data_IF_921322573458
#
_entry.id   IF_921322573458
#
_cell.length_a   1.000
_cell.length_b   1.000
_cell.length_c   1.000
_cell.angle_alpha   90.00
_cell.angle_beta   90.00
_cell.angle_gamma   90.00
#
_symmetry.space_group_name_H-M   'P 1'
#
loop_
_entity.id
_entity.type
_entity.pdbx_description
1 polymer ?
#
# COMPACT_ATOMS: atom_id res chain seq x y z
N UNK A 1 0.51 -45.82 -39.86
CA UNK A 1 -0.53 -44.93 -39.69
C UNK A 1 -0.56 -44.94 -38.38
N UNK A 2 0.43 -43.67 -37.76
CA UNK A 2 0.60 -43.23 -36.76
C UNK A 2 -0.29 -41.67 -36.43
N UNK A 3 -1.21 -41.55 -35.96
CA UNK A 3 -2.24 -40.78 -35.33
C UNK A 3 -1.47 -40.10 -34.24
N UNK A 4 -0.90 -39.07 -34.47
CA UNK A 4 -0.57 -37.80 -33.16
C UNK A 4 -2.11 -37.15 -33.20
N UNK A 5 -2.43 -37.38 -31.73
CA UNK A 5 -3.42 -36.85 -30.75
C UNK A 5 -2.77 -35.67 -30.19
N UNK A 6 -3.16 -34.14 -30.78
CA UNK A 6 -2.66 -32.88 -30.39
C UNK A 6 -3.39 -32.72 -28.78
N UNK A 7 -2.18 -32.53 -27.79
CA UNK A 7 -2.42 -32.26 -26.68
C UNK A 7 -3.00 -30.88 -26.79
N UNK A 8 -4.42 -30.39 -26.32
CA UNK A 8 -5.06 -29.11 -25.83
C UNK A 8 -4.07 -28.75 -24.54
N UNK A 9 -2.90 -28.18 -24.45
CA UNK A 9 -2.63 -27.35 -23.30
C UNK A 9 -4.11 -26.17 -23.09
N UNK A 10 -4.59 -26.42 -22.30
CA UNK A 10 -5.92 -25.32 -21.24
C UNK A 10 -4.58 -24.40 -20.67
N UNK A 11 -4.11 -23.54 -21.31
CA UNK A 11 -3.15 -22.07 -20.04
C UNK A 11 -4.31 -21.59 -19.42
N UNK A 12 -4.76 -21.98 -18.32
CA UNK A 12 -5.46 -20.97 -17.72
C UNK A 12 -4.13 -19.73 -17.01
N UNK A 13 -4.61 -18.72 -18.30
CA UNK A 13 -3.98 -17.25 -17.53
C UNK A 13 -4.67 -16.85 -16.67
N UNK A 14 -3.75 -17.10 -15.25
CA UNK A 14 -4.05 -16.56 -14.00
C UNK A 14 -3.87 -14.94 -14.34
N UNK A 15 -4.99 -14.17 -14.78
CA UNK A 15 -5.40 -12.62 -14.83
C UNK A 15 -5.20 -12.30 -13.23
N UNK A 16 -3.95 -11.94 -12.70
CA UNK A 16 -3.98 -11.26 -11.39
C UNK A 16 -3.93 -9.79 -11.55
N UNK A 17 -5.72 -9.08 -11.19
CA UNK A 17 -5.81 -7.80 -11.63
C UNK A 17 -5.56 -6.71 -10.51
N UNK A 18 -5.16 -7.44 -9.48
CA UNK A 18 -4.87 -6.66 -8.44
C UNK A 18 -3.78 -6.19 -8.17
N UNK A 19 -3.51 -5.10 -7.38
CA UNK A 19 -2.06 -4.46 -7.52
C UNK A 19 -1.98 -3.70 -5.86
N UNK A 20 -1.10 -3.58 -5.46
CA UNK A 20 -0.78 -2.79 -4.31
C UNK A 20 0.50 -2.00 -4.32
N UNK A 21 0.94 -0.81 -3.64
CA UNK A 21 1.88 0.44 -4.11
C UNK A 21 3.64 -0.26 -3.74
N UNK A 22 3.87 -0.80 -4.63
CA UNK A 22 5.40 -1.05 -4.43
C UNK A 22 6.67 -0.19 -4.44
N UNK A 23 6.24 0.84 -4.39
CA UNK A 23 7.05 2.02 -4.13
C UNK A 23 6.41 3.32 -4.74
N UNK A 24 7.35 4.43 -4.02
CA UNK A 24 7.13 5.65 -4.20
C UNK A 24 7.97 6.45 -3.89
N UNK A 25 7.84 7.71 -4.40
CA UNK A 25 8.80 8.66 -4.26
C UNK A 25 8.13 10.40 -3.74
N UNK A 26 8.92 11.13 -2.94
CA UNK A 26 8.93 12.09 -2.63
C UNK A 26 10.12 12.75 -3.00
N UNK A 27 9.40 14.03 -3.44
CA UNK A 27 10.33 15.20 -4.51
C UNK A 27 11.46 14.28 -5.04
N UNK A 28 11.03 13.37 -5.60
CA UNK A 28 12.14 12.57 -6.89
C UNK A 28 12.39 11.24 -6.30
N UNK A 29 13.12 11.49 -4.67
CA UNK A 29 13.69 10.55 -3.54
C UNK A 29 12.78 8.98 -3.85
N UNK A 30 13.31 8.10 -4.73
CA UNK A 30 12.81 6.89 -4.08
C UNK A 30 12.79 6.17 -2.99
N UNK A 31 11.63 5.97 -2.43
CA UNK A 31 11.45 5.10 -1.50
C UNK A 31 10.71 3.47 -1.40
N UNK A 32 10.79 2.77 -0.72
CA UNK A 32 10.00 1.12 -0.83
C UNK A 32 8.51 1.05 -0.12
N UNK A 33 7.82 0.57 -0.80
CA UNK A 33 6.10 0.10 -0.75
C UNK A 33 6.79 -1.00 0.26
N UNK A 34 5.51 -1.33 0.63
CA UNK A 34 5.09 -2.56 1.72
C UNK A 34 5.34 -3.79 0.70
N UNK A 35 5.82 -4.37 1.02
CA UNK A 35 5.60 -6.24 -0.37
C UNK A 35 5.20 -7.18 0.62
N UNK A 36 4.43 -7.93 -0.62
CA UNK A 36 3.79 -9.24 0.61
C UNK A 36 5.35 -9.96 1.03
N UNK A 37 6.59 -10.16 0.14
CA UNK A 37 7.76 -10.83 0.52
C UNK A 37 8.00 -10.25 2.25
N UNK A 38 7.90 -8.87 3.09
CA UNK A 38 8.03 -8.51 4.09
C UNK A 38 7.42 -9.00 5.12
N UNK A 39 5.75 -9.72 4.48
CA UNK A 39 4.85 -10.11 5.51
C UNK A 39 5.80 -11.89 6.04
N UNK A 40 6.10 -11.79 4.68
CA UNK A 40 6.92 -13.86 5.18
C UNK A 40 8.41 -13.46 5.76
N UNK A 41 8.97 -12.77 5.62
CA UNK A 41 10.27 -12.35 6.53
C UNK A 41 10.19 -12.31 7.84
N UNK A 42 8.91 -10.89 8.06
CA UNK A 42 9.09 -10.90 9.44
C UNK A 42 8.60 -12.03 9.72
N UNK A 43 7.08 -13.00 9.09
CA UNK A 43 6.61 -14.51 9.96
C UNK A 43 8.35 -14.97 10.33
N UNK A 44 9.52 -15.39 9.28
CA UNK A 44 9.89 -16.14 9.32
C UNK A 44 11.28 -15.35 10.79
N UNK A 45 10.97 -14.25 11.02
CA UNK A 45 11.95 -13.60 11.95
C UNK A 45 13.23 -12.78 11.37
N UNK A 46 12.96 -12.37 10.07
CA UNK A 46 13.87 -11.70 9.25
C UNK A 46 13.20 -10.12 10.32
N UNK A 47 14.91 -9.49 9.76
CA UNK A 47 14.69 -8.24 10.04
C UNK A 47 13.97 -7.38 8.55
N UNK A 48 13.67 -6.64 8.78
CA UNK A 48 12.29 -5.69 7.76
C UNK A 48 13.78 -4.46 7.08
N UNK A 49 13.78 -4.46 5.68
CA UNK A 49 14.19 -3.30 5.85
C UNK A 49 13.52 -1.84 6.66
N UNK A 50 14.16 -0.74 6.94
CA UNK A 50 13.37 0.62 7.48
C UNK A 50 12.28 1.14 6.40
N UNK A 51 10.96 1.19 6.43
CA UNK A 51 10.00 0.95 5.52
C UNK A 51 8.95 2.32 6.25
N UNK A 52 8.75 3.36 5.62
CA UNK A 52 7.77 4.62 5.53
C UNK A 52 6.24 3.99 4.99
N UNK A 53 6.34 2.86 4.42
CA UNK A 53 4.52 2.16 3.91
C UNK A 53 4.11 1.50 5.08
N UNK A 54 3.19 1.58 5.52
CA UNK A 54 2.38 0.59 6.33
C UNK A 54 2.70 -0.67 5.88
N UNK A 55 2.58 -1.71 6.81
CA UNK A 55 2.58 -2.88 6.94
C UNK A 55 0.95 -3.48 6.68
N UNK A 56 0.39 -4.41 5.70
CA UNK A 56 -0.61 -4.73 5.82
C UNK A 56 -0.89 -6.63 5.51
N UNK A 57 -1.86 -7.18 5.94
CA UNK A 57 -2.39 -8.62 5.62
C UNK A 57 -3.03 -8.92 4.23
N UNK A 58 -3.06 -8.01 3.10
CA UNK A 58 -3.90 -8.14 2.13
C UNK A 58 -2.94 -9.14 1.28
N UNK A 59 -2.78 -10.83 1.77
CA UNK A 59 -1.82 -11.36 0.82
C UNK A 59 -2.00 -11.80 0.03
N UNK A 60 -3.84 -11.82 -0.66
CA UNK A 60 -4.31 -12.02 -2.19
C UNK A 60 -4.15 -10.86 -2.83
N UNK A 61 -3.72 -9.12 -2.47
CA UNK A 61 -3.70 -8.56 -2.90
C UNK A 61 -5.10 -7.46 -3.25
N UNK A 62 -5.61 -8.28 -1.97
CA UNK A 62 -7.23 -8.31 -2.00
C UNK A 62 -7.66 -6.77 -1.42
N UNK A 63 -8.83 -5.88 -0.94
CA UNK A 63 -9.47 -4.99 -0.94
C UNK A 63 -9.84 -4.96 0.29
N UNK A 64 -10.72 -3.91 1.22
CA UNK A 64 -11.79 -3.59 1.87
C UNK A 64 -13.38 -3.37 1.10
N UNK A 65 -14.02 -4.43 1.51
CA UNK A 65 -15.47 -3.87 0.56
C UNK A 65 -16.40 -3.46 1.94
N UNK A 66 -17.45 -2.71 1.32
CA UNK A 66 -18.02 -1.49 1.85
C UNK A 66 -18.72 -1.95 2.99
N UNK A 67 -19.25 -3.47 3.69
CA UNK A 67 -19.88 -4.11 4.99
C UNK A 67 -18.85 -3.63 5.61
N UNK A 68 -17.48 -3.62 5.21
CA UNK A 68 -15.81 -3.25 6.47
C UNK A 68 -15.95 -1.62 6.52
N UNK A 69 -16.70 -0.97 5.94
CA UNK A 69 -16.49 0.88 5.88
C UNK A 69 -15.96 1.51 7.11
N UNK A 70 -17.01 0.79 8.26
CA UNK A 70 -16.63 1.41 9.90
C UNK A 70 -15.72 -0.04 10.77
N UNK A 71 -14.91 -0.65 9.81
CA UNK A 71 -13.89 -1.56 10.46
C UNK A 71 -12.81 -0.67 10.66
N UNK A 72 -11.49 -0.82 11.73
CA UNK A 72 -10.22 -0.42 11.24
C UNK A 72 -10.06 -0.85 10.31
N UNK A 73 -10.20 -1.86 9.18
CA UNK A 73 -9.08 -1.98 7.85
C UNK A 73 -9.51 -0.88 7.13
N UNK A 74 -10.45 0.16 6.62
CA UNK A 74 -10.68 0.66 5.71
C UNK A 74 -9.57 1.78 6.19
N UNK A 75 -8.98 2.23 7.07
CA UNK A 75 -7.89 3.03 7.39
C UNK A 75 -6.73 3.29 6.76
N UNK A 76 -6.11 1.96 6.60
CA UNK A 76 -4.58 1.74 6.45
C UNK A 76 -4.99 0.06 5.78
N UNK A 77 -5.63 -0.57 5.37
CA UNK A 77 -6.08 -2.06 4.64
C UNK A 77 -5.82 -2.88 5.94
N UNK A 78 -6.36 -4.00 5.39
CA UNK A 78 -6.11 -5.51 6.46
C UNK A 78 -5.27 -5.41 7.14
N UNK A 79 -5.61 -5.42 8.84
CA UNK A 79 -4.61 -5.51 9.71
C UNK A 79 -3.47 -4.22 9.59
N UNK A 80 -3.48 -3.75 9.03
CA UNK A 80 -2.50 -2.45 8.90
C UNK A 80 -2.06 -1.75 10.12
N UNK A 81 -0.88 -1.85 9.78
CA UNK A 81 0.57 -1.60 11.31
C UNK A 81 1.03 -0.07 10.97
N UNK A 82 1.30 0.37 11.47
CA UNK A 82 2.42 1.67 11.86
C UNK A 82 3.71 1.61 10.71
N UNK A 83 4.03 1.81 9.74
CA UNK A 83 5.17 2.30 9.55
C UNK A 83 6.59 2.66 10.76
N UNK A 84 7.66 1.96 10.59
CA UNK A 84 8.80 2.52 11.41
C UNK A 84 9.45 3.68 10.84
N UNK A 85 9.54 4.40 9.91
CA UNK A 85 10.05 5.14 9.93
C UNK A 85 8.93 6.25 8.78
N UNK A 86 9.77 7.56 8.78
CA UNK A 86 9.29 8.72 8.20
C UNK A 86 10.22 9.28 7.55
N UNK A 87 9.36 9.54 6.17
CA UNK A 87 10.77 10.56 4.64
C UNK A 87 9.85 12.03 5.15
N UNK A 88 10.66 12.51 3.77
CA UNK A 88 10.53 13.83 3.68
C UNK A 88 9.83 13.90 2.38
N UNK A 89 8.84 15.50 2.76
CA UNK A 89 8.00 16.08 1.42
C UNK A 89 8.15 17.46 1.56
N UNK A 90 8.29 18.32 0.73
CA UNK A 90 8.12 20.24 0.66
C UNK A 90 6.70 20.08 0.72
N UNK A 91 5.89 20.98 0.99
CA UNK A 91 4.48 21.50 1.17
C UNK A 91 4.71 22.32 -0.60
N UNK A 92 3.92 21.70 -1.48
CA UNK A 92 4.24 21.99 -2.79
C UNK A 92 4.85 21.37 -3.79
N UNK A 93 5.61 20.33 -3.06
CA UNK A 93 6.25 19.36 -3.31
C UNK A 93 5.14 18.35 -3.71
N UNK A 94 5.62 16.68 -4.22
CA UNK A 94 5.20 15.34 -5.18
C UNK A 94 5.31 14.05 -4.52
N UNK A 95 4.40 13.72 -4.17
CA UNK A 95 4.38 12.26 -4.35
C UNK A 95 3.89 11.44 -4.75
N UNK A 96 4.89 10.65 -5.98
CA UNK A 96 4.29 9.40 -6.77
C UNK A 96 4.54 8.38 -6.40
N UNK A 97 2.83 7.46 -6.31
CA UNK A 97 3.20 6.13 -6.24
C UNK A 97 3.04 5.74 -7.30
N UNK A 98 3.56 4.72 -7.32
CA UNK A 98 3.94 3.31 -8.45
C UNK A 98 3.28 2.16 -8.05
N UNK A 99 2.18 1.82 -8.25
CA UNK A 99 1.58 0.68 -8.61
C UNK A 99 2.01 -0.11 -9.03
N UNK A 100 1.66 -1.69 -8.64
CA UNK A 100 2.47 -2.83 -9.45
C UNK A 100 0.76 -3.33 -10.39
N UNK A 101 0.74 -4.26 -11.29
CA UNK A 101 -0.11 -4.47 -12.33
C UNK A 101 -1.54 -4.21 -11.10
N UNK A 102 -2.43 -3.26 -12.06
CA UNK A 102 -3.70 -2.44 -11.98
C UNK A 102 -4.19 -3.00 -13.30
N UNK A 103 -5.72 -3.63 -13.03
CA UNK A 103 -7.10 -3.84 -13.79
C UNK A 103 -7.73 -3.56 -14.13
N UNK A 104 -7.85 -2.48 -12.95
CA UNK A 104 -9.87 -2.46 -12.75
C UNK A 104 -9.98 -0.24 -13.28
N UNK A 105 -11.09 -0.25 -13.30
CA UNK A 105 -11.38 1.07 -13.47
C UNK A 105 -12.02 1.34 -12.12
N UNK A 106 -11.85 2.76 -11.71
CA UNK A 106 -12.24 3.60 -10.36
C UNK A 106 -11.53 5.27 -10.45
N UNK A 107 -12.06 5.68 -9.21
CA UNK A 107 -11.17 7.28 -9.14
C UNK A 107 -10.13 6.76 -7.93
N UNK A 108 -9.43 7.38 -7.99
CA UNK A 108 -8.40 8.00 -7.52
C UNK A 108 -8.09 8.47 -6.48
N UNK A 109 -8.47 8.82 -5.03
CA UNK A 109 -7.72 10.07 -4.26
C UNK A 109 -6.54 9.50 -3.12
N UNK A 110 -6.12 10.75 -2.86
CA UNK A 110 -4.96 10.80 -1.86
C UNK A 110 -5.56 11.84 -0.37
N UNK A 111 -5.33 11.40 0.79
CA UNK A 111 -6.01 12.03 1.98
C UNK A 111 -4.28 12.14 3.02
N UNK A 112 -4.54 12.92 3.32
CA UNK A 112 -3.39 13.13 4.67
C UNK A 112 -4.35 13.09 5.87
N UNK A 113 -3.64 12.36 7.12
CA UNK A 113 -4.21 12.56 8.72
C UNK A 113 -2.96 13.20 9.05
N UNK A 114 -2.87 14.51 10.39
CA UNK A 114 -1.95 14.81 11.02
C UNK A 114 -2.00 13.83 12.19
N UNK A 115 -0.13 13.19 12.38
CA UNK A 115 0.29 12.29 13.32
C UNK A 115 0.19 13.16 14.78
N UNK A 116 -0.48 12.44 15.72
CA UNK A 116 -0.40 13.76 17.22
C UNK A 116 1.42 13.31 17.38
N UNK A 117 1.73 14.48 18.36
CA UNK A 117 3.01 14.58 18.73
C UNK A 117 4.28 15.01 17.12
N UNK A 118 3.81 15.41 16.15
CA UNK A 118 4.46 15.03 14.92
C UNK A 118 5.46 13.66 14.66
N UNK A 119 5.03 12.45 15.36
CA UNK A 119 5.23 11.39 14.85
C UNK A 119 4.19 10.07 14.71
N UNK A 120 4.41 9.65 13.61
CA UNK A 120 3.56 8.34 12.91
C UNK A 120 3.83 6.88 13.04
N UNK A 121 4.95 6.41 13.79
CA UNK A 121 5.62 5.38 14.04
C UNK A 121 4.80 4.35 15.13
N UNK A 122 3.99 5.54 15.94
CA UNK A 122 3.10 4.19 16.58
C UNK A 122 1.72 5.13 16.77
N UNK A 123 1.52 5.63 15.83
CA UNK A 123 -0.21 6.01 16.13
C UNK A 123 -1.24 5.16 16.05
N UNK A 124 -2.24 5.88 16.77
CA UNK A 124 -3.92 5.23 16.64
C UNK A 124 -4.31 5.12 15.54
N UNK A 125 -3.91 4.44 14.53
CA UNK A 125 -4.55 4.52 12.71
C UNK A 125 -6.17 5.03 13.15
N UNK A 126 -7.07 4.77 14.11
CA UNK A 126 -8.06 4.93 14.34
C UNK A 126 -8.89 6.25 14.54
N UNK A 127 -8.07 6.67 15.34
CA UNK A 127 -7.86 8.08 15.83
C UNK A 127 -7.36 9.51 14.83
N UNK A 128 -6.81 8.89 13.24
CA UNK A 128 -6.29 9.74 12.41
C UNK A 128 -7.71 10.09 11.93
N UNK A 129 -7.62 11.38 11.47
CA UNK A 129 -8.34 12.31 10.63
C UNK A 129 -8.14 12.94 9.23
N UNK A 130 -8.74 12.33 8.17
CA UNK A 130 -8.64 11.99 7.22
C UNK A 130 -8.86 13.55 6.12
N UNK A 131 -8.22 14.26 5.81
CA UNK A 131 -7.96 14.92 5.13
C UNK A 131 -8.16 15.06 3.10
N UNK A 132 -8.79 14.91 2.41
CA UNK A 132 -8.77 14.96 1.24
C UNK A 132 -8.16 15.67 0.86
N UNK A 133 -7.03 15.78 -0.11
CA UNK A 133 -5.88 16.21 -1.36
C UNK A 133 -5.72 16.34 -2.61
N UNK A 134 -6.54 14.84 -2.84
CA UNK A 134 -6.05 15.24 -4.38
C UNK A 134 -7.48 13.99 -4.13
N UNK A 135 -7.92 14.13 -5.74
CA UNK A 135 -9.00 13.74 -6.08
C UNK A 135 -9.64 13.33 -7.88
N UNK A 136 -9.48 12.18 -8.20
CA UNK A 136 -9.90 11.93 -9.62
C UNK A 136 -10.78 10.94 -10.13
N UNK A 137 -11.98 11.37 -10.77
CA UNK A 137 -13.51 10.36 -11.10
C UNK A 137 -13.17 9.72 -12.44
N UNK A 138 -14.03 9.86 -13.30
CA UNK A 138 -13.98 9.57 -14.56
C UNK A 138 -13.90 11.39 -15.59
N UNK A 139 -13.16 11.38 -16.88
CA UNK A 139 -13.36 12.23 -17.68
C UNK A 139 -14.56 11.49 -18.18
N UNK A 140 -15.37 12.62 -18.60
CA UNK A 140 -16.75 12.52 -18.97
C UNK A 140 -16.65 12.34 -20.61
N UNK A 141 -15.96 13.23 -20.91
CA UNK A 141 -15.31 13.56 -22.20
C UNK A 141 -14.73 11.93 -23.44
N UNK A 142 -14.27 11.65 -22.64
CA UNK A 142 -13.45 10.62 -23.16
C UNK A 142 -13.62 9.19 -22.53
N UNK A 143 -14.37 8.57 -21.24
CA UNK A 143 -14.94 8.21 -20.91
C UNK A 143 -14.04 7.45 -19.78
N UNK A 144 -12.53 8.32 -19.46
CA UNK A 144 -11.40 7.00 -19.20
C UNK A 144 -11.14 7.79 -17.22
N UNK A 145 -11.48 6.67 -16.59
CA UNK A 145 -11.32 6.35 -15.29
C UNK A 145 -9.84 6.78 -14.56
N UNK A 146 -9.73 7.62 -13.91
CA UNK A 146 -8.04 7.59 -13.18
C UNK A 146 -7.35 6.90 -12.65
N UNK A 147 -8.20 5.87 -12.88
CA UNK A 147 -7.22 4.67 -12.80
C UNK A 147 -6.24 3.91 -13.55
N UNK A 148 -7.35 4.18 -14.78
CA UNK A 148 -6.80 4.16 -16.21
C UNK A 148 -5.18 4.63 -16.43
N UNK A 149 -6.00 6.44 -16.29
CA UNK A 149 -4.41 7.33 -16.52
C UNK A 149 -3.67 6.94 -15.67
N UNK A 150 -3.41 6.68 -14.28
CA UNK A 150 -2.32 6.19 -13.61
C UNK A 150 -1.86 4.65 -14.24
N UNK A 151 -2.26 3.74 -14.56
CA UNK A 151 -2.00 2.50 -15.84
C UNK A 151 -0.93 3.11 -16.78
N UNK A 152 -1.85 4.02 -17.68
CA UNK A 152 -1.61 4.65 -19.39
C UNK A 152 -0.15 5.64 -18.54
N UNK A 153 0.01 6.27 -17.31
CA UNK A 153 1.34 6.95 -16.45
C UNK A 153 2.34 5.77 -15.87
N UNK A 154 2.72 4.54 -16.42
CA UNK A 154 3.58 3.90 -16.40
C UNK A 154 3.31 3.08 -14.59
N UNK A 155 1.83 3.10 -14.39
CA UNK A 155 1.47 2.13 -13.31
C UNK A 155 1.71 3.99 -11.85
N UNK A 156 1.74 4.84 -11.96
CA UNK A 156 2.54 6.31 -11.40
C UNK A 156 1.26 7.02 -11.39
N UNK A 157 0.75 7.35 -10.24
CA UNK A 157 -0.65 8.62 -9.90
C UNK A 157 0.57 9.33 -8.97
N UNK A 158 0.43 10.72 -9.18
CA UNK A 158 0.84 11.93 -8.46
C UNK A 158 0.20 12.73 -8.31
N UNK A 159 0.58 12.53 -6.63
CA UNK A 159 -0.29 13.62 -5.96
C UNK A 159 0.72 14.93 -6.00
N UNK A 160 0.31 16.20 -5.58
CA UNK A 160 1.01 17.18 -5.39
C UNK A 160 0.38 17.86 -4.17
N UNK A 161 1.26 17.85 -2.79
CA UNK A 161 1.00 18.12 -1.43
C UNK A 161 0.76 19.92 -1.65
N UNK A 162 -0.31 19.91 -1.24
CA UNK A 162 -1.19 21.55 -0.63
C UNK A 162 0.16 22.41 -0.56
N UNK A 163 0.71 23.78 -1.15
CA UNK A 163 1.50 24.55 -0.99
C UNK A 163 0.99 25.53 0.93
N UNK A 164 -0.28 25.23 1.19
CA UNK A 164 -0.75 25.73 2.24
C UNK A 164 -0.39 25.18 3.51
N UNK A 165 -0.07 23.75 3.26
CA UNK A 165 0.13 22.55 4.42
C UNK A 165 0.82 23.25 5.65
N UNK A 166 0.67 23.09 6.86
CA UNK A 166 1.72 23.36 7.91
C UNK A 166 2.21 22.38 7.62
N UNK A 167 4.06 22.64 8.05
CA UNK A 167 4.80 21.36 8.41
C UNK A 167 4.40 20.54 9.40
N UNK A 168 4.85 18.97 9.86
CA UNK A 168 4.50 18.74 10.48
C UNK A 168 4.34 16.88 10.13
N UNK A 169 4.01 15.74 11.05
CA UNK A 169 4.10 13.92 10.25
C UNK A 169 2.68 13.93 9.90
N UNK A 170 2.72 13.55 9.09
CA UNK A 170 1.37 12.57 8.18
C UNK A 170 1.11 11.82 7.86
N UNK A 171 0.57 10.57 8.03
CA UNK A 171 -0.17 9.48 7.34
C UNK A 171 -0.83 10.12 5.77
N UNK A 172 -0.22 9.67 4.79
CA UNK A 172 -0.50 10.14 3.76
C UNK A 172 -1.32 8.66 3.12
N UNK A 173 -2.56 8.60 3.19
CA UNK A 173 -3.27 7.75 2.64
C UNK A 173 -3.64 7.46 1.14
N UNK A 174 -3.20 6.58 0.05
CA UNK A 174 -3.60 6.71 -1.35
C UNK A 174 -4.75 5.20 -1.28
N UNK A 175 -5.79 5.84 -1.65
CA UNK A 175 -6.65 4.59 -2.31
C UNK A 175 -7.14 5.24 -3.72
N UNK A 176 -7.92 3.59 -4.47
CA UNK A 176 -7.87 3.71 -5.41
C UNK A 176 -9.51 2.63 -5.03
N UNK A 177 -10.52 2.62 -5.75
CA UNK A 177 -11.85 2.34 -5.62
C UNK A 177 -12.49 1.58 -6.60
N UNK A 178 -11.91 0.62 -6.57
CA UNK A 178 -12.61 -0.57 -8.00
C UNK A 178 -14.05 -0.78 -7.92
N UNK A 179 -14.59 0.03 -9.03
CA UNK A 179 -15.96 0.48 -9.12
C UNK A 179 -17.05 -1.31 -9.97
N UNK A 180 -16.11 -1.62 -10.65
CA UNK A 180 -16.66 -2.72 -11.72
C UNK A 180 -18.06 -3.52 -10.82
N UNK A 181 -17.73 -3.66 -9.48
CA UNK A 181 -18.93 -4.27 -9.00
C UNK A 181 -20.03 -3.38 -8.54
N UNK A 182 -19.80 -2.28 -8.64
CA UNK A 182 -20.88 -0.87 -7.85
C UNK A 182 -22.26 -0.62 -8.65
N UNK A 183 -22.74 -1.95 -9.38
CA UNK A 183 -24.32 -2.10 -9.39
C UNK A 183 -24.99 -2.65 -8.65
N UNK A 184 -24.09 -2.76 -7.49
CA UNK A 184 -24.47 -4.06 -6.05
C UNK A 184 -24.00 -3.36 -5.13
N UNK A 185 -24.91 -3.33 -4.17
CA UNK A 185 -24.82 -2.68 -2.71
C UNK A 185 -23.60 -3.93 -2.49
N UNK A 186 -22.35 -3.23 -1.51
CA UNK A 186 -21.09 -4.61 -1.39
C UNK A 186 -20.33 -4.78 -2.87
N UNK A 187 -20.40 -4.30 -3.88
CA UNK A 187 -20.04 -4.34 -4.86
C UNK A 187 -18.86 -3.70 -5.37
N UNK A 188 -18.43 -2.43 -4.67
CA UNK A 188 -17.21 -1.41 -4.79
C UNK A 188 -15.88 -2.47 -4.22
N UNK A 189 -14.68 -1.75 -3.85
CA UNK A 189 -13.79 -2.24 -3.53
C UNK A 189 -12.43 -1.42 -3.69
N UNK A 190 -12.42 -1.19 -2.23
CA UNK A 190 -11.33 -0.19 -1.88
C UNK A 190 -9.94 -1.05 -1.50
N UNK A 191 -8.93 0.02 -1.75
CA UNK A 191 -7.33 -0.27 -2.19
C UNK A 191 -7.00 0.68 -1.24
N UNK A 192 -6.67 0.68 -0.02
CA UNK A 192 -6.26 1.99 1.01
C UNK A 192 -4.95 1.49 0.97
N UNK A 193 -3.70 2.53 0.53
CA UNK A 193 -2.61 1.89 1.36
C UNK A 193 -1.81 3.14 1.80
N UNK A 194 -1.37 3.17 2.95
CA UNK A 194 -0.70 4.15 3.84
C UNK A 194 0.61 4.37 4.31
N UNK A 195 1.25 5.80 4.02
CA UNK A 195 2.70 6.22 4.34
C UNK A 195 2.85 7.22 5.18
N UNK A 196 4.08 6.73 5.92
CA UNK A 196 4.48 8.16 6.91
C UNK A 196 5.58 8.99 6.23
N UNK A 197 4.99 10.23 6.13
CA UNK A 197 5.42 11.63 5.48
C UNK A 197 5.23 12.27 5.90
N UNK A 198 6.74 13.26 6.44
CA UNK A 198 7.21 14.88 7.02
C UNK A 198 6.65 15.43 6.15
N UNK A 199 5.70 16.67 6.26
CA UNK A 199 5.64 17.64 5.21
C UNK A 199 6.58 18.88 6.09
N UNK A 200 7.31 19.57 4.87
CA UNK A 200 8.33 20.28 5.30
C UNK A 200 7.99 21.99 4.71
N UNK A 201 8.48 22.82 5.32
CA UNK A 201 8.09 24.16 4.93
C UNK A 201 7.25 25.23 5.19
N UNK A 202 6.83 26.42 5.13
CA UNK A 202 6.36 26.95 5.59
C UNK A 202 5.07 28.02 6.01
N UNK A 203 3.77 26.40 5.36
CA UNK A 203 2.69 26.56 5.27
C UNK A 203 1.82 26.72 6.68
N UNK A 204 0.77 27.04 6.92
CA UNK A 204 0.30 27.21 8.26
C UNK A 204 -1.09 26.41 8.32
N UNK A 205 -1.70 25.86 7.15
CA UNK A 205 -3.09 25.72 7.14
C UNK A 205 -3.44 24.26 7.62
N UNK A 206 -4.03 24.08 8.33
CA UNK A 206 -4.47 23.18 9.42
C UNK A 206 -5.66 22.51 9.62
N UNK A 207 -6.22 22.13 8.05
CA UNK A 207 -7.52 21.38 7.13
C UNK A 207 -8.12 20.41 8.70
N UNK A 208 -9.61 20.89 8.79
CA UNK A 208 -10.28 19.59 9.77
C UNK A 208 -10.41 18.25 8.87
N UNK A 209 -10.38 17.28 9.38
CA UNK A 209 -10.32 15.82 9.02
C UNK A 209 -11.47 15.16 8.99
N UNK A 210 -11.71 13.65 8.65
CA UNK A 210 -12.79 12.75 9.21
C UNK A 210 -12.01 11.62 9.42
N UNK A 211 -12.59 10.61 10.15
CA UNK A 211 -12.21 9.07 10.48
C UNK A 211 -12.35 8.56 8.96
N UNK A 212 -11.26 7.73 9.22
CA UNK A 212 -11.64 6.83 8.18
C UNK A 212 -13.06 5.75 7.84
N UNK A 213 -13.09 5.47 9.02
CA UNK A 213 -14.49 4.88 9.35
C UNK A 213 -15.78 5.61 8.72
N UNK A 214 -15.64 7.06 9.01
CA UNK A 214 -16.51 7.92 8.30
C UNK A 214 -16.56 8.63 6.53
N UNK A 215 -15.68 8.11 6.35
CA UNK A 215 -15.44 8.79 4.99
C UNK A 215 -16.06 7.95 3.76
N UNK A 216 -17.23 6.59 3.99
CA UNK A 216 -17.73 6.16 3.24
C UNK A 216 -18.52 5.82 3.46
N UNK A 217 -20.16 5.56 2.88
CA UNK A 217 -21.14 4.77 3.50
C UNK A 217 -21.54 3.53 2.20
N UNK A 218 -22.06 2.75 2.14
CA UNK A 218 -22.28 1.68 1.25
C UNK A 218 -23.17 1.77 0.34
N UNK A 219 -23.84 2.80 0.01
CA UNK A 219 -24.75 3.52 -0.35
C UNK A 219 -24.41 5.25 -1.05
N UNK A 220 -23.45 5.18 -0.73
CA UNK A 220 -22.90 6.45 -2.18
C UNK A 220 -23.10 6.61 -2.88
N UNK A 221 -23.15 7.84 -3.94
CA UNK A 221 -23.59 7.84 -5.13
C UNK A 221 -22.17 7.46 -6.19
N UNK A 222 -21.06 7.38 -5.24
CA UNK A 222 -20.15 7.03 -6.02
C UNK A 222 -19.94 5.97 -5.99
N UNK A 223 -20.54 5.07 -4.13
CA UNK A 223 -19.60 3.35 -4.49
C UNK A 223 -20.65 2.34 -4.53
N UNK A 224 -22.31 3.26 -4.84
CA UNK A 224 -23.66 2.28 -5.23
C UNK A 224 -23.83 2.97 -6.63
N UNK A 225 -23.92 2.78 -7.92
CA UNK A 225 -24.01 3.17 -9.34
C UNK A 225 -23.49 2.32 -10.11
N UNK A 226 -24.94 2.32 -11.47
CA UNK A 226 -24.75 1.93 -12.67
C UNK A 226 -23.34 2.51 -13.63
N UNK A 227 -22.16 1.35 -13.39
CA UNK A 227 -21.08 1.66 -13.83
C UNK A 227 -21.13 1.32 -15.20
N UNK A 228 -21.95 0.41 -15.91
CA UNK A 228 -22.56 -0.26 -17.39
C UNK A 228 -23.57 1.12 -17.68
N UNK A 229 -23.53 2.04 -17.14
CA UNK A 229 -24.09 3.07 -17.33
C UNK A 229 -23.29 3.72 -18.87
N UNK A 230 -23.27 3.79 -20.05
CA UNK A 230 -22.51 4.22 -20.94
C UNK A 230 -23.38 5.17 -21.71
N UNK A 231 -23.49 6.73 -21.94
CA UNK A 231 -21.76 7.29 -21.46
C UNK A 231 -22.08 7.33 -19.95
N UNK A 232 -21.07 7.41 -18.95
CA UNK A 232 -21.27 8.33 -17.94
C UNK A 232 -21.71 9.54 -17.78
N UNK A 233 -22.50 10.29 -17.50
CA UNK A 233 -22.52 11.93 -17.30
C UNK A 233 -22.63 12.34 -16.40
N UNK A 234 -22.34 11.81 -15.15
CA UNK A 234 -22.25 12.02 -13.70
C UNK A 234 -21.91 11.11 -13.13
N UNK A 235 -20.53 11.33 -11.87
CA UNK A 235 -20.05 10.39 -10.86
C UNK A 235 -19.55 11.35 -9.70
N UNK A 236 -19.91 11.00 -8.59
CA UNK A 236 -19.95 11.88 -7.44
C UNK A 236 -18.67 10.95 -6.59
N UNK A 237 -17.58 11.54 -6.54
CA UNK A 237 -16.53 11.07 -5.59
C UNK A 237 -16.98 10.92 -4.66
N UNK A 238 -16.76 9.72 -3.79
CA UNK A 238 -16.82 9.15 -2.38
C UNK A 238 -15.72 10.18 -1.84
N UNK A 239 -16.32 10.05 -0.72
CA UNK A 239 -15.97 10.85 0.42
C UNK A 239 -15.71 12.47 0.82
N UNK A 240 -14.67 13.03 1.98
CA UNK A 240 -15.18 14.51 2.44
C UNK A 240 -14.83 15.37 1.08
N UNK A 241 -14.76 16.88 0.69
CA UNK A 241 -14.70 17.78 0.28
C UNK A 241 -13.05 17.44 -0.61
N UNK A 242 -12.82 18.17 -1.11
CA UNK A 242 -11.44 18.19 -1.41
C UNK A 242 -10.80 19.60 -0.80
N UNK A 243 -9.75 19.26 0.04
CA UNK A 243 -9.05 20.35 0.52
C UNK A 243 -8.42 21.47 -0.71
N UNK A 244 -8.68 22.38 -0.36
CA UNK A 244 -7.91 23.71 -1.79
C UNK A 244 -7.19 24.63 -0.61
N UNK A 245 -6.06 24.93 -1.28
CA UNK A 245 -4.76 26.12 -0.94
C UNK A 245 -6.05 27.29 -1.47
N UNK A 246 -6.30 28.03 0.26
CA UNK A 246 -6.49 28.99 -0.09
C UNK A 246 -8.19 29.08 0.76
N UNK A 247 -9.01 28.14 0.71
CA UNK A 247 -10.05 27.72 1.75
C UNK A 247 -9.54 27.64 3.00
N UNK A 248 -10.79 28.46 3.62
CA UNK A 248 -10.48 28.05 5.00
C UNK A 248 -11.41 26.85 5.62
N UNK A 249 -10.66 26.60 6.65
CA UNK A 249 -11.08 25.03 6.97
C UNK A 249 -12.59 24.97 7.53
N UNK A 250 -13.48 24.12 6.08
CA UNK A 250 -14.95 24.54 6.63
C UNK A 250 -14.99 23.06 6.37
N UNK A 251 -15.34 22.08 7.08
CA UNK A 251 -15.89 20.38 7.39
C UNK A 251 -17.51 20.52 6.87
N UNK A 252 -17.60 20.40 6.01
CA UNK A 252 -18.62 20.02 5.60
C UNK A 252 -18.88 18.23 4.94
N UNK A 253 -19.32 17.68 6.44
CA UNK A 253 -19.85 16.29 5.94
C UNK A 253 -21.00 16.78 5.61
N UNK A 254 -21.33 16.69 4.65
CA UNK A 254 -22.65 16.46 3.59
C UNK A 254 -23.24 14.66 3.64
N UNK A 255 -23.51 14.26 4.28
CA UNK A 255 -23.92 12.75 4.11
C UNK A 255 -25.03 13.14 3.21
N UNK A 256 -25.45 12.24 1.48
CA UNK A 256 -26.40 12.89 0.98
C UNK A 256 -27.66 12.84 1.61
N UNK A 257 -28.55 14.14 1.84
CA UNK A 257 -29.74 13.87 1.74
C UNK A 257 -30.80 13.78 0.63
N UNK A 258 -31.63 12.71 0.44
CA UNK A 258 -32.33 12.44 -0.38
C UNK A 258 -33.19 13.26 -1.42
N UNK A 259 -32.99 13.69 -2.80
CA UNK A 259 -33.33 15.11 -3.89
C UNK A 259 -34.49 14.62 -3.34
N UNK A 260 -35.41 15.79 -2.83
CA UNK A 260 -36.93 16.19 -2.98
C UNK A 260 -36.80 17.24 -4.30
N UNK A 261 -37.79 16.56 -5.30
CA UNK A 261 -37.82 17.70 -6.46
C UNK A 261 -37.57 19.10 -6.81
N UNK A 262 -36.92 19.85 -7.04
CA UNK A 262 -37.70 21.05 -7.89
C UNK A 262 -36.33 21.65 -8.64
N UNK A 263 -36.30 22.16 -9.73
CA UNK A 263 -36.15 22.36 -11.00
C UNK A 263 -34.86 23.69 -10.66
N UNK A 264 -33.62 23.11 -10.34
CA UNK A 264 -32.36 24.66 -10.78
C UNK A 264 -32.18 24.89 -11.80
N UNK A 265 -32.14 26.52 -12.25
CA UNK A 265 -32.35 27.14 -13.23
C UNK A 265 -30.31 27.70 -13.59
N UNK A 266 -30.28 27.02 -15.11
CA UNK A 266 -29.30 26.86 -15.81
C UNK A 266 -28.56 28.21 -15.73
N UNK A 267 -27.39 28.67 -14.82
CA UNK A 267 -26.01 29.17 -15.43
C UNK A 267 -24.45 28.59 -14.81
N UNK A 268 -24.26 27.90 -15.25
CA UNK A 268 -23.20 27.24 -15.62
C UNK A 268 -21.75 28.36 -16.84
N UNK A 269 -20.74 29.02 -16.28
CA UNK A 269 -20.43 29.71 -17.41
C UNK A 269 -18.60 28.97 -17.20
N UNK A 270 -18.70 27.86 -18.33
CA UNK A 270 -17.42 26.94 -18.82
C UNK A 270 -16.46 27.37 -18.27
N UNK A 271 -15.12 27.97 -17.95
CA UNK A 271 -14.01 28.21 -17.96
C UNK A 271 -13.29 26.64 -18.40
N UNK A 272 -12.70 26.13 -18.88
CA UNK A 272 -11.41 25.57 -19.81
C UNK A 272 -10.56 25.84 -18.98
N UNK A 273 -9.90 24.67 -18.24
CA UNK A 273 -8.31 24.84 -17.88
C UNK A 273 -7.56 24.14 -19.07
N UNK A 274 -7.05 25.23 -20.01
CA UNK A 274 -5.68 25.26 -20.75
C UNK A 274 -4.79 24.39 -20.43
N UNK A 275 -3.99 23.78 -20.74
CA UNK A 275 -2.32 23.51 -20.76
C UNK A 275 -1.61 24.89 -20.88
N UNK A 276 -0.68 24.66 -19.36
CA UNK A 276 0.28 25.71 -18.90
C UNK A 276 1.42 24.40 -19.29
N UNK A 277 1.46 24.77 -20.80
CA UNK A 277 3.11 24.56 -21.68
C UNK A 277 4.04 25.25 -21.31
N UNK A 278 5.03 25.58 -20.16
CA UNK A 278 6.23 26.73 -20.02
C UNK A 278 7.03 26.65 -21.53
N UNK A 279 6.78 27.23 -22.22
CA UNK A 279 7.76 27.87 -23.03
C UNK A 279 9.05 28.47 -22.53
N UNK A 280 10.03 27.56 -22.70
CA UNK A 280 11.30 28.34 -22.46
C UNK A 280 12.31 28.28 -23.91
N UNK A 281 12.71 29.63 -23.86
CA UNK A 281 13.34 30.16 -25.20
C UNK A 281 14.71 29.41 -25.29
N UNK A 282 14.62 28.34 -26.35
CA UNK A 282 16.47 28.26 -26.70
C UNK A 282 17.11 29.08 -27.61
N UNK A 283 18.37 29.94 -27.20
CA UNK A 283 19.11 30.45 -28.15
C UNK A 283 19.82 29.75 -29.54
N UNK A 284 18.99 30.71 -30.56
CA UNK A 284 19.27 30.37 -31.66
C UNK A 284 20.83 30.16 -32.04
N UNK A 285 21.40 29.16 -31.83
CA UNK A 285 23.37 29.17 -32.47
C UNK A 285 22.99 29.38 -33.73
N UNK A 286 23.94 30.86 -34.46
CA UNK A 286 24.04 30.50 -35.88
C UNK A 286 25.48 29.65 -36.50
N UNK A 287 25.47 29.01 -37.05
CA UNK A 287 26.43 27.86 -37.90
C UNK A 287 27.75 28.73 -38.28
N UNK A 288 28.78 28.22 -37.58
CA UNK A 288 30.87 28.35 -38.03
C UNK A 288 30.73 27.93 -39.59
N UNK A 289 30.99 28.90 -40.32
CA UNK A 289 31.91 28.88 -41.44
C UNK A 289 32.93 27.58 -41.43
N UNK A 290 33.05 26.54 -42.49
CA UNK A 290 34.28 25.76 -42.06
C UNK A 290 35.79 26.38 -43.03
N UNK A 291 36.63 25.80 -41.98
CA UNK A 291 38.36 26.04 -42.52
C UNK A 291 38.97 25.10 -41.61
N UNK A 292 39.89 24.33 -42.32
CA UNK A 292 41.55 23.89 -41.53
C UNK A 292 41.42 22.62 -41.89
N UNK A 293 41.35 21.90 -42.26
CA UNK A 293 42.47 20.26 -41.97
C UNK A 293 43.39 20.38 -41.16
N UNK A 294 43.77 19.91 -39.95
CA UNK A 294 45.44 19.56 -39.87
C UNK A 294 45.24 18.39 -39.10
N UNK A 295 46.39 17.18 -39.46
CA UNK A 295 46.64 16.16 -39.23
C UNK A 295 47.67 16.10 -37.94
N UNK A 296 46.94 14.70 -36.73
CA UNK A 296 47.86 14.49 -35.74
C UNK A 296 47.50 13.23 -35.62
N UNK A 297 49.05 12.45 -35.17
CA UNK A 297 48.75 11.20 -35.00
C UNK A 297 48.19 10.55 -33.95
N UNK A 298 47.43 9.24 -33.74
CA UNK A 298 47.07 8.57 -32.79
C UNK A 298 48.19 7.50 -32.34
N UNK A 299 48.65 7.65 -30.96
CA UNK A 299 49.21 7.01 -30.06
C UNK A 299 47.98 6.26 -28.97
N UNK A 300 48.22 4.91 -29.27
CA UNK A 300 47.14 3.62 -28.35
C UNK A 300 48.21 3.07 -27.35
N UNK A 301 47.74 3.37 -25.61
CA UNK A 301 48.39 2.99 -24.82
C UNK A 301 47.30 2.26 -23.82
N UNK A 302 47.30 0.77 -23.83
CA UNK A 302 46.95 -0.24 -22.97
C UNK A 302 47.41 -0.75 -21.84
N UNK A 303 46.47 -0.66 -21.13
CA UNK A 303 46.84 -0.80 -19.53
C UNK A 303 46.91 -2.70 -19.11
N UNK A 304 48.11 -3.13 -18.88
CA UNK A 304 48.05 -4.77 -19.33
C UNK A 304 48.70 -4.89 -17.09
N UNK A 305 47.65 -5.95 -16.55
CA UNK A 305 47.63 -5.94 -15.40
C UNK A 305 48.88 -6.63 -14.52
N UNK A 306 49.29 -6.12 -12.78
CA UNK A 306 50.41 -7.40 -12.86
C UNK A 306 50.41 -7.42 -11.28
N UNK A 307 50.16 -8.49 -10.65
CA UNK A 307 49.83 -8.24 -9.44
C UNK A 307 51.64 -8.41 -8.86
N UNK A 308 51.63 -8.48 -8.03
CA UNK A 308 52.79 -8.81 -7.08
C UNK A 308 52.59 -8.73 -5.33
N UNK A 309 53.36 -9.34 -4.59
CA UNK A 309 52.88 -10.12 -3.23
C UNK A 309 53.86 -9.50 -2.47
N UNK A 310 53.71 -10.59 -0.97
CA UNK A 310 53.89 -9.52 0.45
C UNK A 310 55.43 -9.45 0.63
N UNK A 311 56.08 -8.91 1.25
CA UNK A 311 57.29 -9.18 2.52
C UNK A 311 57.17 -8.04 3.92
N UNK A 312 57.64 -8.68 4.99
CA UNK A 312 57.21 -8.60 6.51
C UNK A 312 58.65 -7.86 6.56
N UNK A 313 59.10 -7.24 7.80
CA UNK A 313 60.08 -6.82 8.46
C UNK A 313 59.99 -5.81 9.44
N UNK A 314 59.92 -6.72 10.82
CA UNK A 314 59.92 -6.27 12.51
C UNK A 314 60.84 -4.86 12.45
N UNK A 315 60.46 -3.92 13.67
CA UNK A 315 61.07 -3.46 15.11
C UNK A 315 60.32 -3.50 16.17
N UNK A 316 61.05 -3.16 17.01
CA UNK A 316 61.01 -4.17 18.36
C UNK A 316 60.61 -2.72 19.31
N UNK A 317 59.93 -2.90 20.49
CA UNK A 317 60.59 -2.84 21.84
C UNK A 317 60.79 -1.43 22.94
N UNK A 318 59.99 -0.93 23.73
CA UNK A 318 60.32 -1.32 25.43
C UNK A 318 59.55 -0.52 25.76
N UNK A 319 58.51 -1.33 26.96
CA UNK A 319 58.47 -0.32 28.62
C UNK A 319 59.68 0.55 29.29
N UNK A 320 58.86 1.27 30.17
CA UNK A 320 58.99 0.13 31.46
C UNK A 320 57.80 1.13 32.03
N UNK A 321 57.46 0.11 33.70
CA UNK A 321 56.83 -0.14 35.02
C UNK A 321 55.58 0.94 35.44
N UNK A 322 54.78 0.21 36.30
CA UNK A 322 53.81 0.69 37.46
C UNK A 322 55.11 0.68 38.81
N UNK A 323 54.59 1.02 39.42
CA UNK A 323 52.99 0.66 40.78
C UNK A 323 53.04 1.76 41.82
N UNK A 324 51.04 1.45 42.24
CA UNK A 324 50.88 1.64 43.73
C UNK A 324 49.16 1.75 43.90
N UNK A 325 48.61 1.10 44.22
CA UNK A 325 47.98 0.85 45.56
C UNK A 325 46.51 0.66 45.73
N UNK A 326 45.83 0.31 46.08
CA UNK A 326 44.06 0.57 47.12
C UNK A 326 44.44 0.26 48.32
N UNK A 327 43.02 0.52 49.04
CA UNK A 327 42.31 -0.56 49.03
C UNK A 327 40.72 0.26 49.31
N UNK A 328 39.64 -1.18 49.20
CA UNK A 328 38.17 -1.07 49.93
C UNK A 328 37.40 -2.04 49.38
N UNK A 329 37.32 -3.58 48.89
CA UNK A 329 36.29 -4.38 50.20
C UNK A 329 35.06 -3.67 50.61
N UNK A 330 33.43 -4.20 50.70
CA UNK A 330 33.07 -5.39 50.33
C UNK A 330 31.95 -5.47 49.86
N UNK A 331 31.20 -6.79 50.08
CA UNK A 331 30.19 -7.17 49.26
C UNK A 331 29.10 -7.31 50.92
N UNK A 332 27.83 -7.28 50.41
CA UNK A 332 26.92 -7.70 51.37
C UNK A 332 25.47 -8.04 50.92
N UNK A 333 24.85 -9.35 51.03
CA UNK A 333 23.78 -9.75 50.81
C UNK A 333 22.24 -9.26 50.95
N UNK A 334 21.69 -9.35 50.56
CA UNK A 334 19.97 -9.49 51.87
C UNK A 334 19.40 -10.91 51.27
N UNK A 335 18.90 -11.02 52.50
CA UNK A 335 18.15 -12.83 53.14
C UNK A 335 17.10 -12.45 53.53
N UNK A 336 15.92 -13.34 52.74
CA UNK A 336 14.52 -13.53 53.33
C UNK A 336 13.57 -12.73 53.43
N UNK A 337 12.38 -12.87 52.69
CA UNK A 337 10.87 -12.76 52.98
C UNK A 337 10.03 -13.78 51.90
N UNK A 338 8.79 -14.92 52.88
CA UNK A 338 7.88 -14.95 52.58
C UNK A 338 7.68 -15.81 51.65
N UNK A 339 6.99 -17.20 50.95
CA UNK A 339 6.01 -17.68 50.28
C UNK A 339 4.30 -17.77 51.24
N UNK A 340 3.74 -17.36 49.84
CA UNK A 340 2.62 -18.38 50.38
C UNK A 340 1.91 -18.76 49.18
N UNK A 341 0.40 -19.50 49.18
CA UNK A 341 0.31 -20.57 48.51
C UNK A 341 -0.80 -20.17 47.10
N UNK A 342 -1.03 -20.64 45.86
CA UNK A 342 -2.21 -20.67 45.03
C UNK A 342 -3.24 -20.96 45.23
N UNK A 343 -4.72 -20.75 44.92
CA UNK A 343 -6.11 -21.11 45.05
C UNK A 343 -6.26 -21.19 43.57
N UNK A 344 -6.55 -22.53 43.48
CA UNK A 344 -7.72 -22.81 43.10
C UNK A 344 -8.54 -22.60 41.39
N UNK A 345 -8.19 -23.27 40.17
CA UNK A 345 -8.96 -23.18 39.38
C UNK A 345 -10.48 -23.86 39.66
N UNK A 346 -11.61 -23.48 39.48
CA UNK A 346 -13.33 -24.25 39.78
C UNK A 346 -13.33 -23.84 37.79
N UNK A 347 -13.38 -25.09 37.29
CA UNK A 347 -14.66 -25.52 36.46
C UNK A 347 -15.74 -24.93 36.98
N UNK A 348 -16.86 -24.54 36.42
CA UNK A 348 -18.47 -24.44 36.18
C UNK A 348 -18.58 -24.73 34.48
N UNK A 349 -19.16 -25.76 34.40
CA UNK A 349 -19.95 -26.46 33.06
C UNK A 349 -21.06 -26.10 33.30
N UNK A 350 -21.59 -25.39 32.27
CA UNK A 350 -23.07 -25.18 31.73
C UNK A 350 -23.43 -26.30 30.31
N UNK A 351 -24.52 -26.58 30.50
CA UNK A 351 -24.90 -28.24 29.34
C UNK A 351 -26.62 -27.40 28.99
N UNK A 352 -27.01 -27.63 27.82
CA UNK A 352 -28.09 -27.66 27.44
C UNK A 352 -28.90 -26.13 26.61
N UNK A 353 -29.20 -26.64 25.07
CA UNK A 353 -29.62 -27.84 24.32
C UNK A 353 -29.57 -26.87 22.91
N UNK A 354 -29.51 -27.89 21.76
CA UNK A 354 -30.90 -28.11 20.91
C UNK A 354 -30.16 -28.93 19.31
N UNK A 355 -30.55 -29.57 19.23
CA UNK A 355 -30.44 -30.93 18.12
C UNK A 355 -30.29 -30.24 16.90
N UNK A 356 -29.37 -30.55 16.17
CA UNK A 356 -29.80 -30.99 14.39
C UNK A 356 -28.43 -32.02 13.88
N UNK A 357 -29.29 -33.35 13.73
CA UNK A 357 -28.85 -34.79 13.45
C UNK A 357 -27.98 -34.62 12.49
N UNK A 358 -26.93 -34.83 11.86
CA UNK A 358 -26.12 -35.22 10.43
C UNK A 358 -25.37 -35.91 10.92
N UNK A 359 -25.74 -37.54 10.45
CA UNK A 359 -25.15 -38.54 10.77
C UNK A 359 -23.39 -38.62 9.47
N UNK A 360 -22.64 -38.53 10.49
CA UNK A 360 -21.53 -38.97 9.97
C UNK A 360 -19.73 -38.56 10.23
N UNK A 361 -19.76 -39.37 11.22
CA UNK A 361 -18.24 -38.76 12.22
C UNK A 361 -17.13 -38.82 11.22
N UNK A 362 -16.09 -37.73 11.07
CA UNK A 362 -14.81 -38.20 11.30
C UNK A 362 -14.64 -36.63 11.84
N UNK A 363 -14.25 -36.49 12.93
CA UNK A 363 -13.35 -34.98 13.93
C UNK A 363 -12.23 -35.28 13.15
N UNK A 364 -12.13 -33.60 12.38
CA UNK A 364 -10.81 -33.33 11.91
C UNK A 364 -9.71 -33.16 13.08
N UNK A 365 -8.61 -33.32 12.59
CA UNK A 365 -7.31 -33.62 13.84
C UNK A 365 -6.78 -32.17 14.17
N UNK A 366 -6.36 -32.16 15.22
CA UNK A 366 -6.07 -30.99 15.91
C UNK A 366 -4.90 -30.41 15.43
N UNK A 367 -3.85 -31.27 14.53
CA UNK A 367 -2.67 -30.67 13.59
C UNK A 367 -2.41 -31.05 12.47
N UNK A 368 -2.40 -30.57 11.22
CA UNK A 368 -2.56 -31.21 10.12
C UNK A 368 -0.71 -31.04 9.58
N UNK A 369 -0.42 -31.99 9.00
CA UNK A 369 0.78 -32.13 9.01
C UNK A 369 1.05 -32.55 7.59
N UNK A 370 2.37 -32.49 6.94
CA UNK A 370 2.46 -32.58 5.34
C UNK A 370 2.20 -34.30 5.05
N UNK A 371 2.40 -35.56 6.05
CA UNK A 371 2.19 -36.75 6.01
C UNK A 371 0.57 -37.14 6.21
N UNK A 372 0.09 -36.53 6.88
CA UNK A 372 -1.49 -36.30 7.44
C UNK A 372 -1.94 -36.06 5.74
N UNK A 373 -1.85 -35.01 5.26
CA UNK A 373 -1.87 -34.36 3.48
C UNK A 373 -1.46 -35.85 2.52
N UNK A 374 -0.52 -36.17 2.44
CA UNK A 374 -0.39 -37.30 1.58
C UNK A 374 -0.94 -38.39 1.95
N UNK A 375 -1.42 -38.93 2.82
CA UNK A 375 -1.87 -40.38 3.32
C UNK A 375 -3.73 -39.83 2.77
N UNK A 376 -3.97 -38.72 2.82
CA UNK A 376 -5.14 -38.49 2.32
C UNK A 376 -5.55 -38.83 0.97
N UNK A 377 -4.07 -37.83 0.17
CA UNK A 377 -3.97 -37.89 -1.20
C UNK A 377 -3.97 -39.38 -1.91
N UNK A 378 -2.91 -40.60 -0.72
CA UNK A 378 -3.28 -41.71 -1.64
C UNK A 378 -4.60 -42.73 -1.38
N UNK A 379 -5.35 -42.57 -0.31
CA UNK A 379 -6.47 -42.65 0.45
C UNK A 379 -8.16 -42.25 -0.96
N UNK A 380 -7.59 -40.81 -1.48
CA UNK A 380 -8.46 -40.22 -2.17
C UNK A 380 -8.11 -41.06 -3.83
N UNK A 381 -7.19 -41.44 -4.33
CA UNK A 381 -6.56 -42.05 -5.59
C UNK A 381 -6.91 -42.94 -5.82
N UNK A 382 -7.18 -44.45 -4.66
CA UNK A 382 -7.98 -45.58 -4.97
C UNK A 382 -9.40 -45.49 -5.47
N UNK A 383 -10.17 -44.50 -4.69
CA UNK A 383 -11.71 -44.31 -5.22
C UNK A 383 -12.17 -44.38 -6.20
N UNK A 384 -11.16 -44.02 -7.30
CA UNK A 384 -11.30 -43.23 -8.89
C UNK A 384 -11.20 -43.99 -9.85
N UNK A 385 -11.47 -45.40 -9.48
CA UNK A 385 -11.53 -46.27 -10.96
C UNK A 385 -12.95 -46.50 -11.82
N UNK A 386 -12.80 -45.56 -12.52
CA UNK A 386 -13.82 -45.91 -13.13
C UNK A 386 -14.04 -47.07 -14.05
N UNK A 387 -14.78 -47.96 -14.02
CA UNK A 387 -14.72 -49.27 -14.98
C UNK A 387 -15.36 -48.91 -16.10
N UNK A 388 -14.16 -48.96 -17.31
CA UNK A 388 -14.92 -48.74 -18.87
C UNK A 388 -15.99 -49.90 -18.94
N UNK A 389 -17.12 -49.93 -19.42
CA UNK A 389 -18.23 -50.58 -20.20
C UNK A 389 -17.93 -51.13 -21.50
N UNK A 390 -17.92 -52.30 -21.67
CA UNK A 390 -17.51 -53.22 -23.13
C UNK A 390 -18.36 -54.02 -23.69
N UNK A 391 -19.03 -53.72 -24.72
CA UNK A 391 -19.72 -54.31 -26.02
C UNK A 391 -21.01 -54.38 -25.37
N UNK A 392 -21.73 -53.90 -26.91
CA UNK A 392 -22.45 -54.52 -27.72
C UNK A 392 -22.57 -54.21 -29.00
N UNK A 393 -21.96 -54.84 -30.13
CA UNK A 393 -22.18 -54.37 -31.85
C UNK A 393 -20.86 -54.45 -32.11
#
# INVERSE_FOLDING_TARGET
MLQSLPFLGLFASVVAGHGVVDSFKTDGVEHPGYQLSYYYDKKNGKELPELAAWSAENLDSGFVAPENYTSPDIVCQKNGVSANSTVKVSAGGTVEFHWTRWAHFGPMMTYIARCPSDDCTDVDKTALEFVKIDEAGINFDTQEWAARTMVNNNNTWVTTVPKSLAAGSYVFRRESIAVHGSLREGGAQNYPQCFNIEVTGSGTAEPKGVRAQELYTPTDPGILFNFYKTPIQNYTIPGPALFRDGEAATATSTAPTTPSDQPLVNNATSRSFANSTVHVPIPSRTPPKPAGTLSTKLVTVIPTSRTTETAIASSSASLPATPKTGPSVQATQPVSSSACLPIGSEFLTSKADADAVLNGGDSLPQTFTLETFIERLRENSSKNTRRHPRELL
#
